data_IF_219713078989
#
_entry.id   IF_219713078989
#
_cell.length_a   1.000
_cell.length_b   1.000
_cell.length_c   1.000
_cell.angle_alpha   90.00
_cell.angle_beta   90.00
_cell.angle_gamma   90.00
#
_symmetry.space_group_name_H-M   'P 1'
#
loop_
_entity.id
_entity.type
_entity.pdbx_description
1 polymer ?
#
# COMPACT_ATOMS: atom_id res chain seq x y z
N UNK A 1 -6.12 -27.94 2.05
CA UNK A 1 -5.94 -27.42 3.39
C UNK A 1 -5.33 -25.95 3.15
N UNK A 2 -4.35 -25.87 2.49
CA UNK A 2 -3.79 -24.17 2.00
C UNK A 2 -4.82 -23.54 1.19
N UNK A 3 -5.70 -23.19 0.92
CA UNK A 3 -6.79 -22.66 0.54
C UNK A 3 -7.82 -22.05 0.93
N UNK A 4 -8.16 -22.78 2.22
CA UNK A 4 -8.89 -22.68 3.10
C UNK A 4 -8.52 -21.51 3.89
N UNK A 5 -6.95 -21.90 4.72
CA UNK A 5 -6.04 -21.08 5.10
C UNK A 5 -5.66 -19.68 4.96
N UNK A 6 -5.70 -19.60 3.29
CA UNK A 6 -5.72 -18.46 2.95
C UNK A 6 -6.76 -17.86 2.42
N UNK A 7 -8.57 -18.12 2.81
CA UNK A 7 -9.43 -18.07 2.57
C UNK A 7 -9.50 -17.27 4.31
N UNK A 8 -9.46 -17.70 5.39
CA UNK A 8 -9.57 -17.73 6.22
C UNK A 8 -8.23 -16.34 6.74
N UNK A 9 -7.06 -15.97 6.26
CA UNK A 9 -6.37 -15.24 6.50
C UNK A 9 -7.00 -13.97 6.10
N UNK A 10 -7.40 -13.92 4.72
CA UNK A 10 -8.48 -13.34 4.15
C UNK A 10 -9.20 -12.23 4.58
N UNK A 11 -10.21 -13.40 5.71
CA UNK A 11 -11.61 -13.00 6.06
C UNK A 11 -10.55 -12.01 7.61
N UNK A 12 -9.99 -12.35 8.25
CA UNK A 12 -9.19 -11.33 8.88
C UNK A 12 -8.47 -10.08 8.72
N UNK A 13 -8.86 -10.18 7.28
CA UNK A 13 -7.66 -8.71 7.15
C UNK A 13 -6.38 -8.61 6.51
N UNK A 14 -6.06 -10.38 6.97
CA UNK A 14 -4.53 -10.36 7.01
C UNK A 14 -3.82 -10.70 5.45
N UNK A 15 -4.02 -9.95 4.64
CA UNK A 15 -3.75 -9.69 2.99
C UNK A 15 -2.42 -9.85 2.86
N UNK A 16 -1.50 -9.60 3.52
CA UNK A 16 -0.07 -9.82 2.80
C UNK A 16 0.10 -11.02 3.67
N UNK A 17 0.26 -11.68 4.39
CA UNK A 17 0.04 -13.15 4.96
C UNK A 17 -0.61 -13.76 4.30
N UNK A 18 -1.59 -13.89 3.72
CA UNK A 18 -2.62 -14.85 2.25
C UNK A 18 -1.64 -14.31 1.27
N UNK A 19 -1.20 -13.38 0.71
CA UNK A 19 -0.47 -13.50 -0.78
C UNK A 19 1.14 -14.22 -0.33
N UNK A 20 1.42 -13.62 0.62
CA UNK A 20 3.39 -14.81 0.85
C UNK A 20 2.58 -16.32 1.08
N UNK A 21 1.90 -16.25 1.99
CA UNK A 21 1.51 -18.47 2.63
C UNK A 21 2.16 -19.02 1.59
N UNK A 22 1.92 -19.33 0.35
CA UNK A 22 2.53 -19.99 -1.07
C UNK A 22 3.96 -20.56 -0.93
N UNK A 23 4.48 -18.80 -0.83
CA UNK A 23 6.02 -18.76 -1.50
C UNK A 23 6.49 -19.33 0.16
N UNK A 24 5.99 -19.05 0.97
CA UNK A 24 6.58 -19.22 2.40
C UNK A 24 6.68 -20.64 2.96
N UNK A 25 5.60 -21.50 2.51
CA UNK A 25 5.36 -22.85 3.21
C UNK A 25 6.09 -23.31 1.78
N UNK A 26 6.27 -23.06 0.77
CA UNK A 26 7.64 -23.88 0.18
C UNK A 26 8.90 -23.84 0.39
N UNK A 27 9.40 -22.58 1.07
CA UNK A 27 10.69 -22.10 1.58
C UNK A 27 11.06 -22.98 3.29
N UNK A 28 9.50 -23.53 3.90
CA UNK A 28 9.10 -24.23 4.87
C UNK A 28 9.77 -25.53 4.86
N UNK A 29 9.08 -26.18 3.74
CA UNK A 29 9.52 -27.41 3.15
C UNK A 29 11.34 -27.70 2.45
N UNK A 30 11.80 -26.47 2.01
CA UNK A 30 12.98 -26.59 1.20
C UNK A 30 14.19 -26.41 2.41
N UNK A 31 13.49 -26.01 3.86
CA UNK A 31 14.28 -25.27 4.59
C UNK A 31 13.92 -25.54 6.40
N UNK A 32 14.79 -25.77 6.76
CA UNK A 32 14.02 -26.01 8.53
C UNK A 32 14.14 -24.94 9.01
N UNK A 33 13.38 -24.50 8.37
CA UNK A 33 12.67 -22.34 8.91
C UNK A 33 12.26 -22.35 10.03
N UNK A 34 13.01 -21.78 11.08
CA UNK A 34 12.69 -21.10 13.08
C UNK A 34 11.47 -21.05 12.72
N UNK A 35 10.29 -21.71 13.62
CA UNK A 35 9.08 -20.75 13.99
C UNK A 35 8.83 -19.27 14.27
N UNK A 36 9.52 -19.02 15.06
CA UNK A 36 10.02 -17.15 15.24
C UNK A 36 10.42 -16.53 13.98
N UNK A 37 11.57 -16.96 13.22
CA UNK A 37 11.47 -16.62 12.00
C UNK A 37 10.25 -16.67 10.49
N UNK A 38 9.40 -17.88 11.10
CA UNK A 38 8.86 -17.97 9.89
C UNK A 38 7.58 -17.39 10.14
N UNK A 39 7.35 -16.74 11.69
CA UNK A 39 6.53 -15.52 11.95
C UNK A 39 6.82 -14.58 11.71
N UNK A 40 8.31 -13.78 11.55
CA UNK A 40 8.67 -12.96 11.26
C UNK A 40 8.62 -12.32 9.67
N UNK A 41 8.32 -13.38 9.28
CA UNK A 41 8.28 -12.74 7.58
C UNK A 41 6.84 -12.57 7.41
N UNK A 42 6.09 -13.40 8.07
CA UNK A 42 4.27 -13.18 8.17
C UNK A 42 3.98 -11.88 8.41
N UNK A 43 4.81 -11.56 9.54
CA UNK A 43 4.78 -9.97 10.23
C UNK A 43 4.89 -8.67 9.23
N UNK A 44 6.65 -9.45 8.55
CA UNK A 44 6.69 -8.37 7.54
C UNK A 44 5.70 -8.40 6.47
N UNK A 45 5.30 -9.37 5.79
CA UNK A 45 4.42 -9.00 4.67
C UNK A 45 3.33 -8.47 4.90
N UNK A 46 2.19 -8.98 5.73
CA UNK A 46 1.48 -7.95 6.25
C UNK A 46 1.96 -6.64 6.58
N UNK A 47 2.76 -6.79 7.48
CA UNK A 47 3.42 -4.74 7.82
C UNK A 47 3.32 -3.89 6.53
N UNK A 48 4.24 -4.54 5.77
CA UNK A 48 4.02 -4.54 3.91
C UNK A 48 2.86 -3.34 3.23
N UNK A 49 2.21 -4.35 3.13
CA UNK A 49 1.24 -4.70 2.35
C UNK A 49 -0.04 -3.76 3.69
N UNK A 50 -0.11 -3.35 4.53
CA UNK A 50 -0.77 -2.47 5.27
C UNK A 50 -0.15 -1.00 5.24
N UNK A 51 1.25 -1.09 5.12
CA UNK A 51 1.71 0.39 4.57
C UNK A 51 1.26 0.84 2.82
N UNK A 52 1.81 0.02 2.41
CA UNK A 52 1.04 0.39 0.91
C UNK A 52 -0.60 0.64 0.71
N UNK A 53 -1.61 0.18 1.69
CA UNK A 53 -2.86 0.44 1.55
C UNK A 53 -3.09 1.35 2.16
N UNK A 54 -2.66 1.80 3.43
CA UNK A 54 -2.43 3.39 3.97
C UNK A 54 -2.06 4.39 3.19
N UNK A 55 -0.75 4.26 2.85
CA UNK A 55 -0.65 5.76 1.61
C UNK A 55 -2.02 5.56 0.50
N UNK A 56 -2.33 4.26 -0.02
CA UNK A 56 -2.96 4.56 -0.99
C UNK A 56 -4.84 5.10 -0.48
N UNK A 57 -5.19 4.44 0.86
CA UNK A 57 -6.24 5.27 1.55
C UNK A 57 -6.14 6.94 1.70
N UNK A 58 -4.94 7.49 1.89
CA UNK A 58 -4.41 8.68 2.30
C UNK A 58 -4.61 9.63 0.96
N UNK A 59 -3.93 8.77 -0.19
CA UNK A 59 -3.93 9.56 -1.10
C UNK A 59 -5.15 9.68 -2.30
N UNK A 60 -6.08 8.91 -1.77
CA UNK A 60 -7.35 8.70 -2.53
C UNK A 60 -8.57 9.75 -1.37
N UNK A 61 -7.88 9.67 -0.10
CA UNK A 61 -8.95 10.50 0.85
C UNK A 61 -8.55 12.31 0.68
N UNK A 62 -7.26 11.96 0.40
CA UNK A 62 -6.32 13.55 0.10
C UNK A 62 -7.50 14.38 -1.22
N UNK A 63 -7.59 13.60 -2.19
CA UNK A 63 -8.77 13.94 -3.18
C UNK A 63 -7.79 15.23 -4.17
N UNK A 64 -6.22 15.35 -4.07
CA UNK A 64 -5.39 15.71 -4.29
C UNK A 64 -6.45 16.39 -5.90
N UNK A 65 -6.44 17.25 -5.93
CA UNK A 65 -6.51 17.85 -7.36
C UNK A 65 -5.57 17.34 -8.94
N UNK A 66 -6.36 16.47 -9.49
CA UNK A 66 -5.75 15.88 -10.66
C UNK A 66 -5.21 16.94 -11.41
N UNK A 67 -3.91 17.20 -11.58
CA UNK A 67 -3.18 18.29 -12.11
C UNK A 67 -4.14 19.95 -11.74
N UNK A 68 -3.43 20.56 -10.65
CA UNK A 68 -3.50 21.84 -10.72
C UNK A 68 -2.80 21.89 -12.12
N UNK A 69 -2.72 22.10 -13.35
CA UNK A 69 -1.89 23.03 -13.91
C UNK A 69 -2.75 24.31 -13.99
N UNK A 70 -1.95 25.32 -14.40
CA UNK A 70 -1.79 27.13 -14.02
C UNK A 70 -3.21 27.22 -14.71
N UNK A 71 -4.09 26.30 -15.53
CA UNK A 71 -5.49 26.92 -16.61
C UNK A 71 -6.64 26.47 -15.48
N UNK A 72 -6.18 25.51 -13.76
CA UNK A 72 -7.74 25.08 -13.17
C UNK A 72 -7.07 26.02 -11.82
N UNK A 73 -5.95 26.59 -11.52
CA UNK A 73 -5.75 27.29 -10.24
C UNK A 73 -5.96 28.34 -10.43
N UNK A 74 -7.22 28.30 -9.08
CA UNK A 74 -7.53 29.74 -8.32
C UNK A 74 -6.58 30.77 -7.79
N UNK A 75 -6.01 31.91 -8.87
CA UNK A 75 -5.19 32.82 -8.38
C UNK A 75 -5.58 33.60 -7.12
N UNK A 76 -6.85 33.62 -7.08
CA UNK A 76 -8.00 34.66 -6.57
C UNK A 76 -7.57 34.34 -4.71
N UNK A 77 -6.77 32.49 -4.59
CA UNK A 77 -6.25 32.16 -3.45
C UNK A 77 -5.29 32.32 -2.87
N UNK A 78 -4.40 33.04 -3.61
CA UNK A 78 -2.59 32.82 -3.73
C UNK A 78 -2.27 34.00 -4.13
N UNK A 79 -1.49 34.36 -3.32
CA UNK A 79 -0.25 35.91 -3.24
C UNK A 79 0.69 35.99 -4.70
N UNK A 80 0.15 35.20 -5.51
CA UNK A 80 0.69 35.10 -6.92
C UNK A 80 0.57 35.91 -8.05
N UNK A 81 1.05 36.27 -8.80
CA UNK A 81 0.92 37.46 -10.13
C UNK A 81 0.74 36.81 -11.16
N UNK A 82 -0.59 36.25 -11.49
CA UNK A 82 -1.13 35.53 -12.44
C UNK A 82 -0.44 35.84 -13.94
N UNK A 83 -0.57 37.29 -14.00
CA UNK A 83 -0.15 37.57 -15.46
C UNK A 83 1.42 38.04 -15.33
N UNK A 84 2.11 37.41 -14.81
CA UNK A 84 3.31 36.57 -14.78
C UNK A 84 3.32 35.70 -14.93
N UNK A 85 2.51 34.76 -14.53
CA UNK A 85 2.88 33.55 -14.37
C UNK A 85 2.53 32.76 -15.77
N UNK A 86 1.19 33.26 -16.32
CA UNK A 86 1.02 32.99 -17.64
C UNK A 86 1.51 33.51 -18.66
N UNK A 87 2.82 34.18 -18.77
CA UNK A 87 3.11 34.84 -19.74
C UNK A 87 5.05 34.26 -19.81
N UNK A 88 5.50 33.46 -18.74
CA UNK A 88 6.43 32.72 -18.60
C UNK A 88 6.60 31.13 -19.66
#
# INVERSE_FOLDING_TARGET
>A
MSIELIGRLKALKLHGMAQCWPELVAKAHHSDLPPEQWMGELLAAESAEREVRSIAYQMSAARFPAHRDLAGFDFTQARADEALVRRL
#
